data_IF_750695911698
#
_entry.id   IF_750695911698
#
_cell.length_a   1.000
_cell.length_b   1.000
_cell.length_c   1.000
_cell.angle_alpha   90.00
_cell.angle_beta   90.00
_cell.angle_gamma   90.00
#
_symmetry.space_group_name_H-M   'P 1'
#
loop_
_entity.id
_entity.type
_entity.pdbx_description
1 polymer ?
#
# COMPACT_ATOMS: atom_id res chain seq x y z
N UNK A 1 1.10 10.15 -8.43
CA UNK A 1 1.75 8.83 -8.66
C UNK A 1 3.13 9.13 -7.34
N UNK A 2 2.78 7.67 -6.75
CA UNK A 2 4.15 7.19 -6.00
C UNK A 2 4.57 5.93 -6.16
N UNK A 3 5.58 6.51 -5.28
CA UNK A 3 6.17 4.53 -5.11
C UNK A 3 6.15 4.28 -3.44
N UNK A 4 6.36 3.77 -2.66
CA UNK A 4 6.92 3.38 -1.46
C UNK A 4 7.47 1.36 -1.10
N UNK A 5 8.62 2.03 -0.50
CA UNK A 5 8.60 0.40 0.15
C UNK A 5 8.79 -0.01 1.47
N UNK A 6 8.26 -0.85 2.10
CA UNK A 6 8.60 -1.40 3.21
C UNK A 6 9.67 -1.40 3.86
N UNK A 7 10.12 -1.39 5.29
CA UNK A 7 11.11 -1.04 5.75
C UNK A 7 12.29 -2.29 5.65
N UNK A 8 11.70 -3.54 5.36
CA UNK A 8 12.44 -4.73 5.14
C UNK A 8 12.87 -4.69 3.75
N UNK A 9 12.23 -3.73 2.71
CA UNK A 9 12.73 -3.70 1.58
C UNK A 9 11.73 -5.14 0.52
N UNK A 10 10.96 -6.06 1.40
CA UNK A 10 10.53 -7.11 0.91
C UNK A 10 8.82 -6.65 0.00
N UNK A 11 8.53 -5.40 0.34
CA UNK A 11 7.30 -5.44 -0.30
C UNK A 11 7.88 -4.01 -0.89
N UNK A 12 6.93 -3.80 -2.50
CA UNK A 12 6.87 -2.25 -3.19
C UNK A 12 5.65 -2.07 -2.97
N UNK A 13 5.51 -0.44 -2.80
CA UNK A 13 3.78 0.06 -3.00
C UNK A 13 3.98 0.74 -4.71
N UNK A 14 2.79 0.77 -5.27
CA UNK A 14 2.96 1.82 -6.49
C UNK A 14 1.41 2.59 -6.52
N UNK A 15 1.56 3.99 -6.65
CA UNK A 15 0.26 4.64 -7.35
C UNK A 15 -0.14 5.14 -8.10
N UNK A 16 -0.89 4.85 -8.96
CA UNK A 16 -1.22 5.20 -10.36
C UNK A 16 -1.94 6.67 -10.69
N UNK A 17 -2.16 6.81 -11.37
CA UNK A 17 -3.13 8.09 -11.99
C UNK A 17 -4.41 7.40 -12.28
N UNK A 18 -5.44 6.34 -12.52
CA UNK A 18 -6.18 5.36 -12.03
C UNK A 18 -6.86 5.12 -11.18
N UNK A 19 -6.40 5.73 -10.20
CA UNK A 19 -6.62 5.65 -8.60
C UNK A 19 -6.22 4.30 -8.34
N UNK A 20 -5.33 3.41 -8.59
CA UNK A 20 -5.60 2.30 -7.92
C UNK A 20 -3.96 2.40 -7.24
N UNK A 21 -4.08 1.73 -6.22
CA UNK A 21 -2.95 1.36 -5.36
C UNK A 21 -2.62 -0.53 -5.67
N UNK A 22 -0.95 -0.37 -5.99
CA UNK A 22 -0.61 -1.84 -6.18
C UNK A 22 0.32 -2.12 -4.90
N UNK A 23 0.11 -3.24 -4.43
CA UNK A 23 1.63 -3.97 -3.67
C UNK A 23 1.91 -5.38 -4.17
N UNK A 24 3.66 -5.02 -4.70
CA UNK A 24 4.09 -6.00 -4.77
C UNK A 24 5.68 -6.82 -3.99
N UNK A 25 5.19 -8.36 -3.91
CA UNK A 25 6.52 -8.92 -3.47
C UNK A 25 7.52 -8.79 -4.17
N UNK A 26 8.25 -8.57 -4.07
CA UNK A 26 9.65 -7.71 -4.53
C UNK A 26 10.67 -9.36 -4.52
N UNK A 27 10.72 -10.19 -3.60
CA UNK A 27 11.06 -11.39 -3.55
C UNK A 27 10.38 -12.73 -4.65
N UNK A 28 8.85 -12.46 -4.36
CA UNK A 28 8.06 -13.52 -4.96
C UNK A 28 7.96 -13.05 -6.52
N UNK A 29 8.03 -11.71 -6.75
CA UNK A 29 7.95 -10.77 -8.23
C UNK A 29 6.50 -10.87 -8.94
N UNK A 30 5.32 -10.96 -7.60
CA UNK A 30 4.29 -11.26 -7.96
C UNK A 30 3.13 -9.85 -7.11
N UNK A 31 1.91 -9.61 -7.68
CA UNK A 31 1.06 -8.56 -7.14
C UNK A 31 0.59 -8.95 -5.71
N UNK A 32 0.89 -9.18 -4.83
CA UNK A 32 0.49 -9.21 -3.24
C UNK A 32 -0.94 -8.77 -3.07
N UNK A 33 -0.97 -7.47 -3.43
CA UNK A 33 -2.58 -6.87 -2.78
C UNK A 33 -2.38 -5.21 -4.25
N UNK A 34 -4.45 -5.47 -4.52
CA UNK A 34 -4.73 -4.50 -5.17
C UNK A 34 -5.70 -3.71 -4.55
N UNK A 35 -5.59 -2.40 -4.60
CA UNK A 35 -6.95 -1.67 -3.44
C UNK A 35 -7.12 -1.01 -4.72
N UNK A 36 -8.92 -0.80 -4.79
CA UNK A 36 -9.47 -0.35 -5.67
C UNK A 36 -10.53 0.50 -5.29
N UNK A 37 -10.59 1.73 -5.12
CA UNK A 37 -11.62 2.78 -4.69
C UNK A 37 -11.40 4.00 -4.86
N UNK A 38 -10.58 4.76 -4.69
CA UNK A 38 -10.45 5.94 -4.70
C UNK A 38 -10.55 6.50 -6.54
N UNK A 39 -11.41 7.25 -6.69
CA UNK A 39 -11.79 8.26 -7.73
C UNK A 39 -11.37 8.97 -8.11
N UNK A 40 -10.23 9.13 -8.00
CA UNK A 40 -8.96 10.15 -8.61
C UNK A 40 -7.48 9.60 -8.10
N UNK A 41 -6.47 10.70 -8.98
CA UNK A 41 -4.95 10.26 -8.87
C UNK A 41 -4.58 10.40 -7.42
N UNK A 42 -4.15 8.68 -7.07
CA UNK A 42 -3.58 8.55 -5.44
C UNK A 42 -1.88 9.72 -6.31
N UNK A 43 -1.97 10.21 -4.95
CA UNK A 43 -1.09 11.10 -5.16
C UNK A 43 0.38 11.19 -4.25
N UNK A 44 -0.03 10.00 -2.98
CA UNK A 44 1.03 9.89 -2.14
C UNK A 44 0.48 8.16 -1.67
N UNK A 45 1.57 7.35 -0.94
CA UNK A 45 1.60 6.12 -0.85
C UNK A 45 3.16 6.05 0.40
N UNK A 46 2.17 5.07 1.90
CA UNK A 46 3.26 5.04 2.90
C UNK A 46 3.33 3.91 3.13
N UNK A 47 4.06 2.98 3.83
CA UNK A 47 4.09 1.92 4.41
C UNK A 47 4.42 2.71 6.01
N UNK A 48 3.28 1.77 6.57
CA UNK A 48 3.19 2.44 8.02
C UNK A 48 4.63 1.37 9.07
N UNK A 49 5.62 1.79 9.34
CA UNK A 49 6.92 1.75 9.72
C UNK A 49 7.17 0.76 11.06
N UNK A 50 5.90 0.17 11.58
CA UNK A 50 5.37 -0.78 12.95
C UNK A 50 4.92 -2.08 12.29
N UNK A 51 5.73 -3.33 11.73
CA UNK A 51 5.17 -3.84 11.22
C UNK A 51 4.06 -5.50 11.99
N UNK A 52 3.80 -4.90 13.18
CA UNK A 52 3.08 -5.00 14.19
C UNK A 52 1.77 -4.43 14.35
N UNK A 53 1.53 -3.13 13.64
CA UNK A 53 0.16 -2.32 14.08
C UNK A 53 -0.74 -2.72 12.83
N UNK A 54 -1.30 -3.20 12.67
CA UNK A 54 -3.07 -3.42 12.29
C UNK A 54 -3.72 -2.98 12.85
N UNK A 55 -4.02 -1.73 13.24
CA UNK A 55 -5.18 -1.53 14.02
C UNK A 55 -6.22 -1.03 13.41
N UNK A 56 -7.40 -1.98 13.35
CA UNK A 56 -8.44 -1.59 12.86
C UNK A 56 -8.95 -1.09 13.69
N UNK A 57 -9.47 0.09 14.16
CA UNK A 57 -10.05 0.66 15.24
C UNK A 57 -11.34 0.85 14.51
N UNK A 58 -12.44 -0.04 14.33
CA UNK A 58 -13.47 0.31 14.38
C UNK A 58 -14.34 1.25 15.47
N UNK A 59 -14.43 2.25 15.89
CA UNK A 59 -14.52 2.80 17.06
C UNK A 59 -16.16 2.74 17.45
N UNK A 60 -17.31 2.30 18.42
CA UNK A 60 -18.02 2.97 19.19
C UNK A 60 -18.48 2.46 20.82
N UNK A 61 -18.58 3.10 21.20
CA UNK A 61 -18.42 2.16 23.06
C UNK A 61 -20.05 1.35 23.45
#
# INVERSE_FOLDING_TARGET
>A
MGMACDASGGLLATSGADGKVRVWDVDGGFCTHHFEGHKGVVTSIMFHPDPNQLQMRSGLP
#
